data_IF_727040289465
#
_entry.id   IF_727040289465
#
_cell.length_a   1.000
_cell.length_b   1.000
_cell.length_c   1.000
_cell.angle_alpha   90.00
_cell.angle_beta   90.00
_cell.angle_gamma   90.00
#
_symmetry.space_group_name_H-M   'P 1'
#
loop_
_entity.id
_entity.type
_entity.pdbx_description
1 polymer ?
#
# COMPACT_ATOMS: atom_id res chain seq x y z
N UNK A 1 -4.89 1.26 -25.51
CA UNK A 1 -3.86 0.29 -24.17
C UNK A 1 -3.95 -0.94 -25.11
N UNK A 2 -2.82 -1.47 -25.14
CA UNK A 2 -2.77 -2.59 -26.14
C UNK A 2 -2.92 -3.59 -25.71
N UNK A 3 -3.11 -4.84 -26.57
CA UNK A 3 -3.86 -6.04 -26.00
C UNK A 3 -2.79 -7.11 -24.99
N UNK A 4 -1.99 -6.65 -25.53
CA UNK A 4 -1.16 -7.63 -24.40
C UNK A 4 -1.09 -7.20 -23.26
N UNK A 5 -1.45 -6.05 -22.55
CA UNK A 5 -1.38 -5.51 -21.08
C UNK A 5 -2.46 -5.90 -20.84
N UNK A 6 -3.71 -6.01 -21.24
CA UNK A 6 -5.19 -6.97 -21.46
C UNK A 6 -4.98 -8.19 -20.75
N UNK A 7 -4.43 -9.40 -21.75
CA UNK A 7 -4.31 -10.31 -22.03
C UNK A 7 -3.79 -10.73 -20.57
N UNK A 8 -2.27 -9.82 -20.18
CA UNK A 8 -1.17 -10.30 -19.13
C UNK A 8 -2.57 -9.76 -17.48
N UNK A 9 -3.16 -8.69 -17.59
CA UNK A 9 -4.02 -8.45 -16.75
C UNK A 9 -4.93 -9.22 -16.39
N UNK A 10 -6.00 -9.88 -17.38
CA UNK A 10 -6.58 -11.13 -17.30
C UNK A 10 -6.09 -12.33 -16.99
N UNK A 11 -5.21 -12.70 -17.04
CA UNK A 11 -4.18 -13.71 -17.11
C UNK A 11 -3.87 -13.81 -15.65
N UNK A 12 -3.87 -12.59 -14.69
CA UNK A 12 -3.25 -12.49 -13.53
C UNK A 12 -4.37 -12.36 -12.82
N UNK A 13 -5.32 -12.04 -13.32
CA UNK A 13 -7.20 -11.90 -12.35
C UNK A 13 -7.46 -13.81 -12.19
N UNK A 14 -7.25 -14.27 -13.46
CA UNK A 14 -7.59 -15.73 -13.71
C UNK A 14 -6.42 -16.54 -12.99
N UNK A 15 -5.31 -16.33 -12.07
CA UNK A 15 -4.27 -16.94 -12.03
C UNK A 15 -3.98 -18.41 -13.14
N UNK A 16 -4.34 -18.07 -14.53
CA UNK A 16 -4.17 -18.97 -15.73
C UNK A 16 -2.72 -18.91 -15.61
N UNK A 17 -1.85 -18.47 -15.77
CA UNK A 17 0.14 -18.61 -15.66
C UNK A 17 0.44 -17.87 -14.45
N UNK A 18 1.75 -18.84 -14.38
CA UNK A 18 2.90 -18.50 -13.22
C UNK A 18 3.44 -16.63 -13.59
N UNK A 19 2.81 -15.99 -14.38
CA UNK A 19 3.90 -14.74 -14.31
C UNK A 19 3.54 -13.54 -13.77
N UNK A 20 2.82 -13.28 -12.57
CA UNK A 20 2.26 -12.51 -11.92
C UNK A 20 3.52 -12.74 -10.38
N UNK A 21 4.19 -12.00 -10.37
CA UNK A 21 5.32 -12.05 -9.24
C UNK A 21 4.20 -12.31 -7.92
N UNK A 22 4.35 -13.15 -7.26
CA UNK A 22 4.03 -13.01 -6.07
C UNK A 22 4.80 -11.68 -4.98
N UNK A 23 3.64 -11.45 -4.45
CA UNK A 23 4.13 -10.42 -3.43
C UNK A 23 5.12 -10.74 -2.82
N UNK A 24 6.04 -10.37 -2.49
CA UNK A 24 7.13 -10.89 -1.59
C UNK A 24 6.82 -10.67 0.13
N UNK A 25 6.97 -12.23 0.61
CA UNK A 25 6.48 -12.34 2.14
C UNK A 25 7.02 -11.34 2.80
N UNK A 26 7.85 -10.64 2.74
CA UNK A 26 7.91 -9.07 3.85
C UNK A 26 7.66 -7.90 3.44
N UNK A 27 7.05 -8.07 2.36
CA UNK A 27 6.39 -6.74 1.42
C UNK A 27 4.87 -6.74 1.71
N UNK A 28 4.36 -8.03 2.18
CA UNK A 28 3.06 -8.91 2.07
C UNK A 28 2.68 -8.76 3.79
N UNK A 29 3.70 -9.06 5.00
CA UNK A 29 3.76 -8.81 5.79
C UNK A 29 3.79 -7.08 6.51
N UNK A 30 4.45 -6.72 5.78
CA UNK A 30 4.63 -4.94 6.23
C UNK A 30 3.02 -4.74 5.66
N UNK A 31 2.86 -4.84 4.47
CA UNK A 31 1.16 -4.03 4.01
C UNK A 31 -0.04 -4.70 4.81
N UNK A 32 0.24 -5.85 5.13
CA UNK A 32 -0.71 -6.34 6.09
C UNK A 32 -0.95 -5.80 7.71
N UNK A 33 0.70 -5.50 8.39
CA UNK A 33 0.54 -4.57 9.48
C UNK A 33 0.35 -3.23 9.24
N UNK A 34 0.72 -2.76 8.34
CA UNK A 34 0.08 -0.92 8.44
C UNK A 34 -1.48 -1.17 7.77
N UNK A 35 -1.81 -2.11 7.11
CA UNK A 35 -3.26 -2.34 7.00
C UNK A 35 -4.20 -2.52 8.83
N UNK A 36 -3.40 -3.44 9.52
CA UNK A 36 -3.93 -3.55 10.69
C UNK A 36 -4.01 -2.50 11.17
N UNK A 37 -2.93 -1.16 11.60
CA UNK A 37 -3.09 -0.05 12.39
C UNK A 37 -4.06 0.85 11.61
N UNK A 38 -4.12 0.66 10.09
CA UNK A 38 -4.80 1.73 9.56
C UNK A 38 -6.04 1.44 9.79
N UNK A 39 -6.75 0.17 9.45
CA UNK A 39 -8.32 -0.51 10.31
C UNK A 39 -8.25 0.36 11.85
N UNK A 40 -7.35 0.21 12.43
CA UNK A 40 -7.58 0.32 14.07
C UNK A 40 -7.32 2.27 14.03
N UNK A 41 -6.74 2.98 13.55
CA UNK A 41 -6.82 4.41 13.17
C UNK A 41 -8.00 4.96 12.69
N UNK A 42 -8.76 4.17 11.63
CA UNK A 42 -10.31 4.60 11.38
C UNK A 42 -11.02 4.36 12.32
N UNK A 43 -10.84 3.00 13.19
CA UNK A 43 -12.07 2.42 14.37
C UNK A 43 -11.96 3.81 15.57
N UNK A 44 -10.95 5.01 15.85
CA UNK A 44 -10.93 5.34 16.49
C UNK A 44 -10.70 6.93 16.20
N UNK A 45 -10.55 7.16 15.18
CA UNK A 45 -10.12 8.37 14.39
C UNK A 45 -11.66 9.29 14.69
N UNK A 46 -12.00 10.62 15.10
CA UNK A 46 -13.17 11.14 15.45
C UNK A 46 -13.43 12.49 14.01
N UNK A 47 -12.24 12.29 13.58
CA UNK A 47 -12.38 13.31 12.77
C UNK A 47 -12.44 12.14 11.21
N UNK A 48 -13.97 12.77 10.72
CA UNK A 48 -14.66 12.17 9.47
C UNK A 48 -13.57 12.09 8.09
N UNK A 49 -13.02 13.78 8.32
CA UNK A 49 -12.04 13.50 7.02
C UNK A 49 -10.78 12.55 6.94
N UNK A 50 -10.19 12.53 7.90
CA UNK A 50 -9.34 11.87 8.00
C UNK A 50 -9.31 10.46 8.36
N UNK A 51 -10.53 9.95 8.53
CA UNK A 51 -11.05 8.51 8.61
C UNK A 51 -11.50 8.19 7.07
N UNK A 52 -11.88 9.15 6.27
CA UNK A 52 -12.20 8.61 4.55
C UNK A 52 -10.84 8.77 3.91
N UNK A 53 -9.71 9.43 4.25
CA UNK A 53 -8.60 8.85 3.61
C UNK A 53 -7.81 8.26 4.66
N UNK A 54 -7.44 7.55 5.57
CA UNK A 54 -7.24 6.37 6.15
C UNK A 54 -7.74 5.11 4.86
N UNK A 55 -9.01 5.43 5.29
CA UNK A 55 -10.14 4.08 4.32
C UNK A 55 -9.14 4.36 2.59
N UNK A 56 -9.48 5.06 2.34
CA UNK A 56 -8.91 5.28 1.33
C UNK A 56 -7.86 4.62 0.80
N UNK A 57 -7.21 4.52 1.79
CA UNK A 57 -5.44 4.24 2.01
C UNK A 57 -5.48 2.73 2.16
N UNK A 58 -6.17 2.33 3.09
CA UNK A 58 -6.89 0.54 3.26
C UNK A 58 -6.97 -0.19 2.35
N UNK A 59 -7.52 0.55 1.66
CA UNK A 59 -8.85 -0.07 0.64
C UNK A 59 -7.72 -0.75 -0.58
N UNK A 60 -6.57 -0.18 -0.80
CA UNK A 60 -5.99 -0.25 -1.71
C UNK A 60 -5.06 -1.55 -1.38
N UNK A 61 -4.50 -1.84 -0.01
CA UNK A 61 -4.03 -2.75 0.04
C UNK A 61 -4.24 -4.45 0.19
N UNK A 62 -5.05 -4.90 -0.25
CA UNK A 62 -5.47 -6.47 -0.73
C UNK A 62 -5.35 -6.35 -1.91
N UNK A 63 -5.50 -5.10 -2.89
CA UNK A 63 -5.14 -5.46 -4.23
C UNK A 63 -3.63 -5.26 -4.52
N UNK A 64 -2.70 -4.64 -3.93
CA UNK A 64 -1.30 -4.34 -3.72
C UNK A 64 -0.86 -6.09 -3.30
N UNK A 65 -1.36 -6.70 -2.55
CA UNK A 65 -0.85 -8.16 -1.74
C UNK A 65 -1.25 -9.00 -3.13
N UNK A 66 -2.21 -9.17 -3.51
CA UNK A 66 -2.74 -9.86 -4.40
C UNK A 66 -2.47 -9.73 -5.83
N UNK A 67 -2.06 -8.24 -6.37
CA UNK A 67 -1.88 -8.50 -7.83
C UNK A 67 -0.48 -7.46 -7.86
N UNK A 68 0.45 -7.93 -7.31
CA UNK A 68 1.14 -7.41 -7.08
C UNK A 68 2.38 -6.68 -7.90
N UNK A 69 2.46 -5.17 -8.04
CA UNK A 69 2.79 -4.66 -9.04
C UNK A 69 3.72 -3.48 -7.92
N UNK A 70 5.44 -3.76 -8.61
CA UNK A 70 6.04 -3.07 -8.34
C UNK A 70 6.07 -1.43 -8.19
N UNK A 71 5.61 -1.21 -9.06
CA UNK A 71 5.12 0.52 -9.39
C UNK A 71 3.99 1.16 -8.48
N UNK A 72 3.26 -0.18 -8.18
CA UNK A 72 2.07 0.60 -7.50
C UNK A 72 2.28 0.51 -6.53
N UNK A 73 3.16 -0.31 -6.01
CA UNK A 73 3.67 -0.39 -4.53
C UNK A 73 4.43 1.01 -3.80
N UNK A 74 4.88 1.19 -5.13
CA UNK A 74 6.22 2.49 -5.19
C UNK A 74 5.20 3.92 -4.91
N UNK A 75 3.70 3.82 -6.39
CA UNK A 75 3.20 4.91 -5.84
C UNK A 75 2.09 5.16 -4.60
N UNK A 76 2.13 3.80 -3.58
CA UNK A 76 1.39 3.67 -2.56
C UNK A 76 2.29 4.07 -1.53
N UNK A 77 3.32 3.71 -1.30
CA UNK A 77 4.64 3.96 -0.60
C UNK A 77 4.74 5.50 -0.48
N UNK A 78 4.48 6.36 -1.71
CA UNK A 78 5.35 7.76 -1.79
C UNK A 78 4.17 8.70 -1.98
N UNK A 79 3.09 8.36 -2.42
CA UNK A 79 1.66 9.60 -2.68
C UNK A 79 0.73 9.11 -1.28
N UNK A 80 0.10 8.06 -1.66
CA UNK A 80 -1.17 7.54 -0.70
C UNK A 80 -0.40 7.79 0.90
N UNK A 81 0.37 7.17 0.74
CA UNK A 81 0.99 7.44 2.59
C UNK A 81 1.73 9.02 3.17
N UNK A 82 1.68 9.58 2.08
CA UNK A 82 2.12 11.18 1.99
C UNK A 82 1.41 12.17 2.13
N UNK A 83 0.20 11.34 1.68
CA UNK A 83 -1.11 12.29 1.73
C UNK A 83 -2.20 12.04 3.01
N UNK A 84 -1.93 10.74 3.55
CA UNK A 84 -2.46 10.85 4.79
C UNK A 84 -2.00 11.49 5.81
N UNK A 85 -0.24 11.25 5.95
CA UNK A 85 0.53 12.31 6.96
C UNK A 85 -0.06 13.69 6.81
N UNK A 86 -0.20 14.11 5.68
CA UNK A 86 -0.27 15.87 5.53
C UNK A 86 -1.48 15.62 6.06
N UNK A 87 -2.47 15.07 6.07
CA UNK A 87 -4.01 15.09 6.24
C UNK A 87 -4.08 15.19 8.20
N UNK A 88 -3.55 13.95 8.57
CA UNK A 88 -3.13 13.84 9.98
C UNK A 88 -2.71 15.20 11.08
N UNK A 89 -1.84 15.70 9.84
CA UNK A 89 -1.22 17.08 10.35
C UNK A 89 -1.88 18.53 9.95
N UNK A 90 -2.60 18.80 9.27
CA UNK A 90 -3.57 19.28 9.02
C UNK A 90 -4.80 19.47 10.25
N UNK A 91 -5.14 18.45 10.28
CA UNK A 91 -6.49 17.64 11.46
C UNK A 91 -6.13 18.34 12.84
N UNK A 92 -4.62 18.11 12.86
CA UNK A 92 -3.87 17.77 14.38
C UNK A 92 -4.13 16.57 14.88
N UNK A 93 -4.34 15.35 14.29
CA UNK A 93 -4.76 14.43 14.64
C UNK A 93 -3.25 13.64 14.71
N UNK A 94 -3.71 13.18 15.85
CA UNK A 94 -1.85 12.10 16.04
C UNK A 94 -2.60 10.41 15.61
N UNK A 95 -1.66 10.42 14.61
CA UNK A 95 -1.10 8.71 13.86
C UNK A 95 -0.05 8.22 14.29
N UNK A 96 0.43 7.82 15.57
CA UNK A 96 1.51 7.69 15.84
C UNK A 96 1.79 6.08 15.78
N UNK A 97 0.72 5.48 16.22
CA UNK A 97 0.58 4.11 15.95
C UNK A 97 0.74 3.40 14.05
N UNK A 98 0.22 4.24 13.82
CA UNK A 98 0.51 3.58 11.93
C UNK A 98 2.07 4.48 11.46
N UNK A 99 2.23 5.47 12.29
CA UNK A 99 3.63 6.15 11.62
C UNK A 99 4.68 5.05 12.24
N UNK A 100 4.73 4.14 13.48
CA UNK A 100 5.32 3.43 13.82
C UNK A 100 5.35 2.34 12.92
N UNK A 101 4.15 1.59 12.26
CA UNK A 101 4.08 0.79 11.39
C UNK A 101 4.53 0.87 9.97
N UNK A 102 4.61 2.15 9.68
CA UNK A 102 5.45 2.32 8.69
C UNK A 102 6.86 2.25 8.67
N UNK A 103 7.36 2.84 10.29
CA UNK A 103 8.87 3.00 10.11
C UNK A 103 9.48 1.77 10.50
N UNK A 104 8.70 0.83 11.24
CA UNK A 104 9.17 -0.41 11.37
C UNK A 104 9.36 -1.24 9.89
N UNK A 105 8.56 -1.01 8.96
CA UNK A 105 8.79 -2.07 7.39
C UNK A 105 9.55 -1.10 6.42
N UNK A 106 9.68 0.23 6.73
CA UNK A 106 10.10 1.69 5.37
C UNK A 106 11.68 0.52 5.25
N UNK A 107 12.39 0.17 5.72
CA UNK A 107 13.41 -0.78 5.60
C UNK A 107 13.38 -1.63 3.98
N UNK A 108 12.61 -2.51 4.69
CA UNK A 108 11.60 -3.91 3.66
C UNK A 108 11.24 -2.85 2.31
N UNK A 109 10.26 -2.06 2.41
CA UNK A 109 9.84 -1.41 1.43
C UNK A 109 10.55 -0.41 0.51
N UNK A 110 11.52 -0.03 0.75
CA UNK A 110 12.61 0.71 0.21
C UNK A 110 13.61 0.00 -0.51
N UNK A 111 14.11 -1.03 0.46
CA UNK A 111 14.94 -1.96 -0.56
C UNK A 111 14.26 -2.75 -1.24
N UNK A 112 12.95 -3.38 -1.55
CA UNK A 112 11.79 -3.64 -2.52
C UNK A 112 12.10 -2.54 -3.50
N UNK A 113 11.50 -1.55 -3.18
CA UNK A 113 11.57 0.00 -4.56
C UNK A 113 12.86 0.19 -5.13
N UNK A 114 13.70 -0.11 -5.06
CA UNK A 114 15.59 0.28 -5.14
C UNK A 114 15.27 -0.32 -6.38
N UNK A 115 14.92 -2.01 -6.69
CA UNK A 115 15.65 -2.42 -7.81
C UNK A 115 14.76 -1.95 -9.12
N UNK A 116 13.71 -0.87 -8.50
CA UNK A 116 13.29 -0.23 -10.12
C UNK A 116 14.15 1.17 -10.49
N UNK A 117 14.85 1.09 -9.70
CA UNK A 117 16.08 2.31 -10.06
C UNK A 117 17.27 2.01 -11.42
N UNK A 118 17.10 0.51 -11.63
CA UNK A 118 18.42 0.05 -12.28
C UNK A 118 18.14 -0.55 -13.88
N UNK A 119 17.34 0.23 -14.38
CA UNK A 119 16.83 0.30 -15.76
C UNK A 119 17.37 1.34 -16.37
#
# INVERSE_FOLDING_TARGET
MPLSDFIARLSCRLRLKSSCPACPPAIAEALLDILYHTLLCIRHCPNLRLARVAASHAHNIPALISTYDQQRLRMYWTADRNYLLRTAAEEGENVGGLLEAWNRHAAAIERELSYLCTE
#
